data_IF_232470653283
#
_entry.id   IF_232470653283
#
_cell.length_a   1.000
_cell.length_b   1.000
_cell.length_c   1.000
_cell.angle_alpha   90.00
_cell.angle_beta   90.00
_cell.angle_gamma   90.00
#
_symmetry.space_group_name_H-M   'P 1'
#
loop_
_entity.id
_entity.type
_entity.pdbx_description
1 polymer ?
#
# COMPACT_ATOMS: atom_id res chain seq x y z
N UNK A 1 -42.44 17.75 -47.74
CA UNK A 1 -41.14 18.94 -46.51
C UNK A 1 -40.64 17.66 -45.84
N UNK A 2 -39.95 16.75 -45.64
CA UNK A 2 -39.30 16.31 -44.55
C UNK A 2 -38.26 16.75 -43.92
N UNK A 3 -38.63 17.03 -42.52
CA UNK A 3 -37.60 17.45 -41.59
C UNK A 3 -36.74 16.78 -41.05
N UNK A 4 -35.58 16.34 -41.19
CA UNK A 4 -35.05 15.41 -40.19
C UNK A 4 -34.53 16.10 -38.83
N UNK A 5 -35.08 15.24 -37.89
CA UNK A 5 -34.17 15.80 -36.63
C UNK A 5 -33.56 15.48 -36.39
N UNK A 6 -31.52 16.49 -36.13
CA UNK A 6 -30.70 16.15 -35.95
C UNK A 6 -30.46 15.70 -33.83
N UNK A 7 -30.83 14.23 -33.99
CA UNK A 7 -30.78 14.04 -32.19
C UNK A 7 -29.00 14.08 -31.81
N UNK A 8 -28.77 15.75 -31.06
CA UNK A 8 -27.51 15.56 -30.57
C UNK A 8 -27.53 15.15 -28.97
N UNK A 9 -26.74 13.29 -29.65
CA UNK A 9 -26.63 12.63 -28.17
C UNK A 9 -25.04 13.32 -27.78
N UNK A 10 -25.60 13.45 -26.35
CA UNK A 10 -24.73 14.01 -24.83
C UNK A 10 -23.87 12.54 -24.98
N UNK A 11 -22.73 12.40 -25.15
CA UNK A 11 -21.70 11.52 -24.43
C UNK A 11 -21.45 12.24 -23.00
N UNK A 12 -22.15 11.94 -22.32
CA UNK A 12 -21.39 12.40 -20.46
C UNK A 12 -20.11 11.35 -20.02
N UNK A 13 -19.30 11.83 -20.39
CA UNK A 13 -17.39 11.36 -20.11
C UNK A 13 -17.83 11.15 -18.45
N UNK A 14 -17.91 9.60 -18.33
CA UNK A 14 -17.50 8.76 -17.15
C UNK A 14 -16.19 9.25 -16.46
N UNK A 15 -16.42 10.12 -15.73
CA UNK A 15 -15.19 10.38 -14.70
C UNK A 15 -14.63 9.57 -14.03
N UNK A 16 -13.50 9.11 -14.76
CA UNK A 16 -12.60 8.19 -13.88
C UNK A 16 -12.60 8.29 -12.49
N UNK A 17 -13.11 7.87 -11.02
CA UNK A 17 -12.56 8.48 -9.81
C UNK A 17 -10.76 8.07 -9.74
N UNK A 18 -10.43 8.26 -9.43
CA UNK A 18 -8.95 8.86 -9.03
C UNK A 18 -9.03 7.63 -8.10
N UNK A 19 -8.32 6.61 -7.84
CA UNK A 19 -8.10 5.58 -6.81
C UNK A 19 -7.24 6.23 -6.07
N UNK A 20 -6.68 6.22 -5.07
CA UNK A 20 -5.65 6.40 -4.52
C UNK A 20 -5.27 5.24 -3.64
N UNK A 21 -4.50 4.76 -4.45
CA UNK A 21 -4.22 2.55 -4.40
C UNK A 21 -3.08 2.99 -3.28
N UNK A 22 -2.45 3.90 -3.16
CA UNK A 22 -1.37 4.21 -1.63
C UNK A 22 -1.99 4.37 -0.15
N UNK A 23 -3.43 4.90 0.20
CA UNK A 23 -4.25 4.94 0.97
C UNK A 23 -4.97 3.81 1.17
N UNK A 24 -5.24 3.01 0.11
CA UNK A 24 -6.39 1.99 -0.34
C UNK A 24 -5.74 0.72 0.24
N UNK A 25 -4.35 0.91 -0.07
CA UNK A 25 -3.39 0.02 0.43
C UNK A 25 -2.91 0.12 1.84
N UNK A 26 -2.77 0.95 2.19
CA UNK A 26 -2.59 1.41 3.92
C UNK A 26 -3.76 1.05 5.09
N UNK A 27 -5.20 1.47 4.19
CA UNK A 27 -6.14 1.59 4.93
C UNK A 27 -5.92 -0.79 5.65
N UNK A 28 -6.04 -1.14 4.06
CA UNK A 28 -6.22 -2.81 4.63
C UNK A 28 -5.16 -3.25 5.24
N UNK A 29 -4.17 -2.79 5.05
CA UNK A 29 -2.62 -3.45 5.10
C UNK A 29 -2.18 -3.12 6.86
N UNK A 30 -2.11 -1.92 7.00
CA UNK A 30 -1.76 -1.18 8.15
C UNK A 30 -2.66 -0.73 9.56
N UNK A 31 -4.03 0.40 8.47
CA UNK A 31 -4.27 0.50 9.68
C UNK A 31 -4.68 0.27 11.43
N UNK A 32 -4.79 -1.30 10.76
CA UNK A 32 -5.45 -1.87 12.57
C UNK A 32 -4.54 -1.37 13.48
N UNK A 33 -3.04 -1.38 12.99
CA UNK A 33 -1.96 -1.26 14.09
C UNK A 33 -1.94 0.07 13.85
N UNK A 34 -1.47 0.68 13.10
CA UNK A 34 -0.64 1.88 13.04
C UNK A 34 -2.57 3.67 12.86
N UNK A 35 -3.19 2.79 12.69
CA UNK A 35 -4.48 3.52 13.00
C UNK A 35 -4.90 4.35 11.37
N UNK A 36 -6.25 4.98 11.33
CA UNK A 36 -6.28 5.42 10.21
C UNK A 36 -5.32 6.60 9.53
N UNK A 37 -5.62 7.01 10.87
CA UNK A 37 -4.68 8.48 10.69
C UNK A 37 -3.13 8.27 11.19
N UNK A 38 -2.60 7.26 11.21
CA UNK A 38 -1.71 6.29 10.77
C UNK A 38 -0.92 7.31 11.97
N UNK A 39 -1.25 7.24 13.52
CA UNK A 39 -0.78 7.79 14.76
C UNK A 39 -0.52 6.69 15.84
N UNK A 40 -0.09 5.59 15.05
CA UNK A 40 -0.01 4.58 15.51
C UNK A 40 -1.54 3.92 16.75
N UNK A 41 -2.12 4.40 16.62
CA UNK A 41 -3.64 3.98 17.42
C UNK A 41 -4.48 3.44 17.03
N UNK A 42 -3.86 2.54 16.57
CA UNK A 42 -5.00 1.49 15.30
C UNK A 42 -6.08 0.46 16.81
N UNK A 43 -6.70 -0.24 16.04
CA UNK A 43 -7.80 -0.98 16.93
C UNK A 43 -7.49 -1.95 17.40
N UNK A 44 -5.99 -2.64 16.99
CA UNK A 44 -5.62 -3.76 17.55
C UNK A 44 -3.88 -2.89 18.63
N UNK A 45 -3.39 -2.01 18.07
CA UNK A 45 -2.41 -1.42 18.89
C UNK A 45 -2.11 -1.71 20.08
N UNK A 46 -3.41 -1.77 21.45
CA UNK A 46 -3.20 -2.29 22.72
C UNK A 46 -3.06 -3.41 23.02
N UNK A 47 -2.78 -4.21 21.85
CA UNK A 47 -2.20 -5.71 21.83
C UNK A 47 -1.17 -6.15 21.76
N UNK A 48 -0.34 -5.20 21.33
CA UNK A 48 1.06 -5.29 20.94
C UNK A 48 1.95 -4.72 21.96
N UNK A 49 3.28 -6.25 22.38
CA UNK A 49 3.97 -5.51 23.07
C UNK A 49 5.08 -4.32 22.87
N UNK A 50 5.44 -4.07 21.72
CA UNK A 50 5.54 -2.60 21.64
C UNK A 50 4.39 -1.59 20.55
N UNK A 51 4.37 -0.55 21.02
CA UNK A 51 3.41 0.51 20.35
C UNK A 51 4.05 1.15 18.80
N UNK A 52 3.22 0.79 18.15
CA UNK A 52 3.68 1.33 16.97
C UNK A 52 3.66 2.79 16.79
N UNK A 53 4.33 3.16 16.01
CA UNK A 53 4.97 4.37 15.66
C UNK A 53 4.39 5.26 15.17
N UNK A 54 3.89 6.34 14.98
CA UNK A 54 3.22 7.69 14.61
C UNK A 54 4.29 7.71 13.33
N UNK A 55 3.70 7.75 12.09
CA UNK A 55 4.05 7.40 10.61
C UNK A 55 3.63 8.83 10.16
N UNK A 56 3.11 10.18 10.61
CA UNK A 56 3.22 11.37 10.32
C UNK A 56 4.21 12.03 10.50
N UNK A 57 5.13 11.14 11.47
CA UNK A 57 6.44 12.13 12.26
C UNK A 57 7.53 11.21 11.03
N UNK A 58 7.68 11.10 10.12
CA UNK A 58 8.80 10.15 10.04
C UNK A 58 9.81 11.35 9.31
N UNK A 59 9.18 12.33 8.41
CA UNK A 59 10.07 13.68 8.17
C UNK A 59 10.75 13.87 9.19
N UNK A 60 10.04 14.40 10.11
CA UNK A 60 10.45 15.53 11.48
C UNK A 60 11.59 14.51 11.56
N UNK A 61 11.30 13.09 12.33
CA UNK A 61 12.46 12.33 12.93
C UNK A 61 13.69 12.17 12.35
N UNK A 62 13.68 12.33 10.73
CA UNK A 62 14.82 12.50 9.80
C UNK A 62 15.43 13.47 9.05
N UNK A 63 15.24 14.40 10.35
CA UNK A 63 15.86 16.11 9.92
C UNK A 63 15.33 16.64 8.51
N UNK A 64 14.08 16.17 8.50
CA UNK A 64 13.04 17.19 7.54
C UNK A 64 13.07 16.35 5.99
N UNK A 65 13.39 15.31 6.20
CA UNK A 65 13.97 14.40 4.87
C UNK A 65 12.97 13.33 4.99
N UNK A 66 12.07 12.67 3.85
CA UNK A 66 11.19 11.22 4.42
C UNK A 66 11.81 10.64 4.18
N UNK A 67 12.27 9.72 5.41
CA UNK A 67 12.99 8.37 4.82
C UNK A 67 13.02 6.99 4.18
N UNK A 68 12.27 7.24 2.65
CA UNK A 68 12.24 6.28 1.44
C UNK A 68 12.52 5.46 1.54
N UNK A 69 13.99 5.13 1.82
CA UNK A 69 15.08 4.00 1.27
C UNK A 69 14.39 2.94 3.15
N UNK A 70 14.74 3.49 3.87
CA UNK A 70 14.78 2.84 5.45
C UNK A 70 12.70 2.65 5.44
N UNK A 71 11.98 3.24 4.88
CA UNK A 71 10.59 2.34 5.39
C UNK A 71 10.35 1.34 3.81
N UNK A 72 10.82 1.42 2.85
CA UNK A 72 11.12 0.60 1.86
C UNK A 72 11.84 -0.93 2.38
N UNK A 73 12.96 -0.71 2.89
CA UNK A 73 13.51 -1.90 3.82
C UNK A 73 12.75 -2.87 4.99
N UNK A 74 11.91 -1.61 5.52
CA UNK A 74 11.38 -2.49 6.94
C UNK A 74 9.92 -2.77 5.93
N UNK A 75 9.33 -2.10 5.12
CA UNK A 75 8.18 -3.46 4.74
C UNK A 75 8.86 -4.20 3.85
N UNK A 76 9.70 -4.07 2.73
CA UNK A 76 9.97 -5.24 2.21
C UNK A 76 10.71 -6.50 2.92
N UNK A 77 10.81 -5.84 3.97
CA UNK A 77 11.74 -7.05 5.51
C UNK A 77 13.29 -7.56 5.33
N UNK A 78 13.86 -6.66 4.54
CA UNK A 78 15.19 -6.66 4.36
C UNK A 78 16.24 -5.94 5.24
N UNK A 79 15.47 -4.76 6.73
CA UNK A 79 15.64 -4.11 7.36
C UNK A 79 15.47 -5.14 8.90
N UNK A 80 15.69 -5.73 9.85
CA UNK A 80 15.05 -6.05 11.26
C UNK A 80 15.05 -4.40 11.93
N UNK A 81 13.65 -4.07 12.38
CA UNK A 81 14.23 -2.97 12.86
C UNK A 81 14.08 -3.46 14.67
N UNK A 82 15.15 -3.27 14.82
CA UNK A 82 15.25 -3.81 16.59
C UNK A 82 14.23 -3.25 17.55
N UNK A 83 13.85 -2.07 17.37
CA UNK A 83 12.31 -1.75 17.95
C UNK A 83 11.11 -2.25 18.43
N UNK A 84 10.90 -3.54 17.51
CA UNK A 84 10.13 -4.04 17.51
C UNK A 84 9.76 -5.31 18.10
N UNK A 85 11.36 -5.77 18.62
CA UNK A 85 11.31 -7.20 19.62
C UNK A 85 11.06 -8.15 18.53
N UNK A 86 10.09 -8.90 18.94
CA UNK A 86 10.24 -10.43 18.22
C UNK A 86 8.77 -9.19 17.39
N UNK A 87 9.22 -9.89 15.95
CA UNK A 87 8.60 -9.19 14.68
C UNK A 87 6.98 -8.82 14.44
N UNK A 88 6.40 -7.99 15.57
CA UNK A 88 5.05 -7.84 15.22
C UNK A 88 4.55 -7.31 13.89
N UNK A 89 5.49 -6.43 13.47
CA UNK A 89 4.92 -5.97 12.43
C UNK A 89 5.32 -6.97 11.22
N UNK A 90 4.41 -7.26 10.23
CA UNK A 90 4.07 -8.38 9.09
C UNK A 90 5.98 -7.72 8.41
N UNK A 91 6.29 -8.78 7.60
CA UNK A 91 6.96 -9.12 6.54
C UNK A 91 6.42 -8.57 5.43
N UNK A 92 6.27 -7.40 4.85
CA UNK A 92 5.03 -7.32 3.67
C UNK A 92 5.46 -7.65 2.33
N UNK A 93 6.44 -7.79 2.19
CA UNK A 93 7.70 -8.11 0.85
C UNK A 93 6.65 -9.38 0.54
N UNK A 94 6.39 -10.06 2.06
CA UNK A 94 6.09 -11.89 1.72
C UNK A 94 4.72 -11.73 1.21
N UNK A 95 3.81 -10.34 2.36
CA UNK A 95 2.25 -10.86 2.28
C UNK A 95 1.99 -9.93 0.96
N UNK A 96 2.39 -8.97 -0.23
CA UNK A 96 1.76 -8.54 -0.90
C UNK A 96 2.16 -9.55 -2.22
N UNK A 97 3.18 -10.62 -1.76
CA UNK A 97 3.72 -11.80 -2.99
C UNK A 97 2.61 -12.23 -3.24
N UNK A 98 1.45 -12.15 -4.51
CA UNK A 98 0.78 -12.94 -4.70
C UNK A 98 0.62 -14.47 -5.02
N UNK A 99 2.20 -15.21 -5.54
CA UNK A 99 2.19 -16.52 -5.46
C UNK A 99 1.78 -17.15 -3.76
N UNK A 100 2.81 -16.44 -3.34
CA UNK A 100 2.75 -16.98 -1.57
C UNK A 100 1.43 -17.36 -0.86
N UNK A 101 0.26 -16.16 -0.86
CA UNK A 101 -0.48 -16.20 -0.24
C UNK A 101 -2.01 -17.01 -1.34
N UNK A 102 -1.65 -17.83 -2.00
CA UNK A 102 -2.99 -18.31 -3.02
C UNK A 102 -2.77 -19.88 -2.67
N UNK A 103 -3.84 -20.13 -2.68
CA UNK A 103 -3.77 -21.63 -2.48
C UNK A 103 -3.11 -22.73 -3.60
N UNK A 104 -2.14 -23.40 -3.50
CA UNK A 104 -1.15 -23.55 -4.00
C UNK A 104 -1.36 -24.44 -5.69
N UNK A 105 -2.72 -24.98 -5.51
CA UNK A 105 -2.60 -25.60 -6.83
C UNK A 105 -2.93 -24.71 -8.52
N UNK A 106 -3.76 -23.77 -7.91
CA UNK A 106 -4.17 -22.87 -8.71
C UNK A 106 -3.42 -21.53 -10.08
N UNK A 107 -2.23 -21.42 -9.13
CA UNK A 107 -1.23 -20.42 -8.88
C UNK A 107 -0.39 -20.27 -9.86
N UNK A 108 0.06 -20.88 -10.10
CA UNK A 108 1.61 -21.21 -10.67
C UNK A 108 1.55 -21.42 -12.05
N UNK A 109 0.38 -22.00 -12.46
CA UNK A 109 -0.23 -22.05 -14.04
C UNK A 109 -0.56 -20.77 -14.25
N UNK A 110 -1.17 -19.85 -13.87
CA UNK A 110 -1.97 -18.76 -14.46
C UNK A 110 -0.32 -17.39 -14.15
N UNK A 111 0.42 -17.54 -13.10
CA UNK A 111 1.42 -16.66 -12.96
C UNK A 111 2.70 -17.15 -13.99
N UNK A 112 2.67 -18.19 -14.41
CA UNK A 112 3.52 -18.28 -15.73
C UNK A 112 3.07 -18.36 -16.90
N UNK A 113 1.81 -18.44 -16.98
CA UNK A 113 1.31 -17.48 -18.52
C UNK A 113 1.02 -16.09 -17.99
N UNK A 114 0.82 -15.77 -17.09
CA UNK A 114 0.82 -14.21 -17.76
C UNK A 114 2.37 -13.50 -17.52
N UNK A 115 2.65 -13.32 -18.53
CA UNK A 115 3.65 -12.47 -19.11
C UNK A 115 4.44 -12.15 -17.79
N UNK A 116 5.56 -11.34 -18.80
CA UNK A 116 6.61 -10.53 -18.06
C UNK A 116 6.31 -8.98 -16.98
N UNK A 117 4.74 -8.82 -17.21
CA UNK A 117 4.65 -7.69 -16.59
C UNK A 117 3.95 -8.14 -15.18
N UNK A 118 3.41 -9.44 -15.04
CA UNK A 118 2.70 -9.79 -13.74
C UNK A 118 4.00 -10.40 -13.08
N UNK A 119 5.27 -9.89 -12.64
CA UNK A 119 6.22 -10.98 -12.09
C UNK A 119 5.82 -10.20 -10.34
N UNK A 120 5.55 -11.32 -9.90
CA UNK A 120 5.43 -11.11 -8.27
C UNK A 120 6.17 -10.33 -8.33
N UNK A 121 7.44 -9.90 -8.24
CA UNK A 121 8.35 -8.48 -7.70
C UNK A 121 7.81 -7.84 -7.90
N UNK A 122 7.53 -7.41 -8.99
CA UNK A 122 6.74 -5.89 -9.71
C UNK A 122 5.47 -5.77 -8.95
N UNK A 123 4.82 -6.33 -8.34
CA UNK A 123 3.35 -6.31 -8.18
C UNK A 123 3.90 -6.04 -6.37
N UNK A 124 5.21 -6.52 -5.47
CA UNK A 124 5.29 -6.32 -4.04
C UNK A 124 5.90 -4.86 -4.00
N UNK A 125 6.68 -4.61 -4.92
CA UNK A 125 7.51 -3.45 -5.21
C UNK A 125 6.29 -2.03 -5.61
N UNK A 126 5.40 -2.47 -6.45
CA UNK A 126 4.39 -1.72 -6.49
C UNK A 126 3.58 -0.98 -5.45
N UNK A 127 3.23 -2.14 -5.04
CA UNK A 127 2.04 -2.28 -3.52
C UNK A 127 2.86 -1.49 -2.67
N UNK A 128 3.93 -1.85 -2.17
CA UNK A 128 5.09 -0.91 -1.25
C UNK A 128 5.44 0.34 -1.53
N UNK A 129 5.60 0.94 -2.61
CA UNK A 129 6.00 2.18 -3.27
C UNK A 129 4.84 2.98 -3.14
N UNK A 130 3.43 2.26 -3.47
CA UNK A 130 2.11 2.85 -3.30
C UNK A 130 1.98 3.37 -1.98
N UNK A 131 2.17 2.48 -0.77
CA UNK A 131 2.04 2.87 0.56
C UNK A 131 3.06 4.06 1.38
N UNK A 132 4.44 4.02 0.51
CA UNK A 132 5.63 4.88 0.63
C UNK A 132 5.08 5.97 0.19
N UNK A 133 4.63 6.38 -0.84
CA UNK A 133 4.04 7.52 -1.15
C UNK A 133 3.02 8.56 -0.67
N UNK A 134 1.93 7.54 -0.15
CA UNK A 134 0.61 7.63 0.63
C UNK A 134 1.32 8.32 1.84
N UNK A 135 2.49 7.70 2.83
CA UNK A 135 3.03 8.05 3.70
C UNK A 135 3.88 9.39 3.87
N UNK A 136 4.47 9.78 2.58
CA UNK A 136 5.23 10.94 2.26
C UNK A 136 3.83 12.52 2.22
N UNK A 137 2.95 12.15 1.63
CA UNK A 137 1.89 12.71 1.51
C UNK A 137 1.22 13.19 3.07
N UNK A 138 1.11 12.61 3.79
CA UNK A 138 0.61 12.79 5.38
C UNK A 138 1.46 12.95 6.39
N UNK A 139 2.73 13.27 5.92
CA UNK A 139 3.95 13.66 6.63
C UNK A 139 3.60 15.05 7.51
N UNK A 140 3.33 15.11 8.94
CA UNK A 140 3.38 16.89 9.64
C UNK A 140 4.56 17.86 9.13
N UNK A 141 4.06 18.60 8.94
CA UNK A 141 5.32 20.30 8.47
C UNK A 141 5.51 20.65 10.04
#
# INVERSE_FOLDING_TARGET
>A
MIIAGLAAGFATAAKAEDVDIGRAEFMSSCASCHGADAKGKGPVSGQLKTAPSDLTLLTRNNNGVFPTNAVYETLYGSKSVPAHGTREMPIWGERFNPIINLPHAVDSYYWQKAGPQQNPEVVVRTRILAVIDYLNRIQQK
#
